data_IF_548881979661
#
_entry.id   IF_548881979661
#
_cell.length_a   1.000
_cell.length_b   1.000
_cell.length_c   1.000
_cell.angle_alpha   90.00
_cell.angle_beta   90.00
_cell.angle_gamma   90.00
#
_symmetry.space_group_name_H-M   'P 1'
#
loop_
_entity.id
_entity.type
_entity.pdbx_description
1 polymer ?
#
# COMPACT_ATOMS: atom_id res chain seq x y z
N UNK A 1 2.15 44.17 -9.24
CA UNK A 1 1.37 43.03 -9.54
C UNK A 1 1.55 41.51 -8.36
N UNK A 2 0.73 41.16 -8.04
CA UNK A 2 0.90 39.93 -6.88
C UNK A 2 2.35 39.13 -7.44
N UNK A 3 2.82 38.68 -6.39
CA UNK A 3 2.23 38.04 -4.68
C UNK A 3 3.47 36.24 -5.13
N UNK A 4 3.99 36.61 -3.52
CA UNK A 4 4.47 35.17 -3.17
C UNK A 4 3.63 34.15 -3.82
N UNK A 5 4.64 33.12 -3.29
CA UNK A 5 4.61 31.85 -2.84
C UNK A 5 5.40 30.67 -3.76
N UNK A 6 6.45 30.34 -3.11
CA UNK A 6 6.43 29.31 -1.83
C UNK A 6 6.89 27.99 -2.00
N UNK A 7 7.68 27.04 -2.21
CA UNK A 7 8.57 26.13 -1.68
C UNK A 7 7.33 24.67 -1.77
N UNK A 8 8.82 23.72 -2.43
CA UNK A 8 8.93 22.51 -1.68
C UNK A 8 9.94 21.76 -2.30
N UNK A 9 11.05 21.86 -1.80
CA UNK A 9 11.61 20.84 -2.03
C UNK A 9 10.79 19.72 -0.94
N UNK A 10 10.96 18.37 -1.53
CA UNK A 10 10.93 17.28 -0.96
C UNK A 10 10.63 15.69 -1.75
N UNK A 11 11.72 15.05 -2.39
CA UNK A 11 11.31 13.99 -2.86
C UNK A 11 13.06 13.29 -2.92
N UNK A 12 13.27 13.20 -1.81
CA UNK A 12 14.68 12.45 -2.23
C UNK A 12 14.55 11.14 -1.85
N UNK A 13 15.04 10.64 -2.82
CA UNK A 13 14.42 9.01 -3.00
C UNK A 13 15.49 8.57 -2.32
N UNK A 14 15.11 7.86 -1.21
CA UNK A 14 15.69 6.92 0.35
C UNK A 14 15.98 5.75 -0.60
N UNK A 15 16.95 5.56 -0.38
CA UNK A 15 18.09 4.15 -1.17
C UNK A 15 16.82 3.05 -0.02
N UNK A 16 17.15 1.76 -1.29
CA UNK A 16 16.76 0.79 -0.85
C UNK A 16 17.07 0.24 0.41
N UNK A 17 17.81 0.81 1.40
CA UNK A 17 19.52 -0.61 1.89
C UNK A 17 18.99 -0.07 3.85
N UNK A 18 17.53 0.09 3.92
CA UNK A 18 17.34 0.10 5.44
C UNK A 18 16.70 -1.49 5.84
N UNK A 19 17.05 -2.82 5.99
CA UNK A 19 16.70 -3.79 5.97
C UNK A 19 16.08 -3.88 7.11
N UNK A 20 15.68 -2.94 8.28
CA UNK A 20 14.55 -2.94 9.38
C UNK A 20 12.96 -3.34 8.69
N UNK A 21 12.73 -4.05 9.52
CA UNK A 21 11.05 -5.37 8.87
C UNK A 21 10.36 -3.78 8.34
N UNK A 22 9.78 -3.51 7.25
CA UNK A 22 8.85 -3.43 6.46
C UNK A 22 7.78 -1.86 7.49
N UNK A 23 7.92 -0.96 7.55
CA UNK A 23 7.59 -0.36 8.01
C UNK A 23 5.57 -0.30 7.55
N UNK A 24 5.13 -0.42 8.64
CA UNK A 24 3.48 -0.74 8.53
C UNK A 24 3.13 0.75 7.89
N UNK A 25 3.70 2.01 7.46
CA UNK A 25 3.23 2.63 7.16
C UNK A 25 3.28 3.15 5.22
N UNK A 26 4.50 2.36 4.70
CA UNK A 26 5.28 2.27 3.73
C UNK A 26 4.08 0.91 3.18
N UNK A 27 4.22 0.11 4.26
CA UNK A 27 3.09 -1.40 3.21
C UNK A 27 1.72 -0.42 3.02
N UNK A 28 0.91 -0.10 4.34
CA UNK A 28 -0.15 0.61 4.21
C UNK A 28 -0.20 1.56 2.68
N UNK A 29 0.80 2.15 2.49
CA UNK A 29 1.10 3.07 1.19
C UNK A 29 1.13 2.17 -0.30
N UNK A 30 2.08 1.09 0.02
CA UNK A 30 1.60 -0.28 -1.19
C UNK A 30 0.41 -1.05 -1.39
N UNK A 31 -0.02 -0.90 -0.60
CA UNK A 31 -1.14 -1.47 -0.28
C UNK A 31 -2.15 -0.76 -1.01
N UNK A 32 -3.06 0.08 -0.49
CA UNK A 32 -3.65 1.44 -1.29
C UNK A 32 -3.30 1.37 -2.28
N UNK A 33 -2.04 1.50 -3.21
CA UNK A 33 -1.76 1.64 -4.66
C UNK A 33 -1.97 0.05 -5.66
N UNK A 34 -2.92 -0.98 -4.77
CA UNK A 34 -2.59 -2.09 -5.57
C UNK A 34 -4.35 -2.13 -5.98
N UNK A 35 -4.26 -1.80 -7.26
CA UNK A 35 -5.44 -2.14 -8.71
C UNK A 35 -5.97 -3.66 -8.90
N UNK A 36 -5.13 -4.47 -8.06
CA UNK A 36 -5.15 -5.98 -8.93
C UNK A 36 -4.85 -6.90 -7.62
N UNK A 37 -5.73 -7.63 -7.87
CA UNK A 37 -5.37 -9.06 -6.71
C UNK A 37 -3.97 -9.67 -6.76
N UNK A 38 -3.53 -9.78 -8.15
CA UNK A 38 -2.12 -10.18 -8.02
C UNK A 38 -1.42 -9.96 -7.58
N UNK A 39 -0.98 -8.04 -7.41
CA UNK A 39 -0.37 -7.21 -6.87
C UNK A 39 -0.40 -7.27 -5.11
N UNK A 40 -1.59 -7.27 -5.22
CA UNK A 40 -1.99 -7.61 -3.25
C UNK A 40 -1.19 -8.78 -2.73
N UNK A 41 -1.69 -9.90 -3.81
CA UNK A 41 -0.83 -11.58 -3.34
C UNK A 41 0.56 -11.24 -2.70
N UNK A 42 1.05 -10.17 -4.02
CA UNK A 42 2.29 -10.62 -3.84
C UNK A 42 3.09 -9.78 -2.60
N UNK A 43 2.49 -8.55 -2.04
CA UNK A 43 2.38 -7.89 -0.78
C UNK A 43 2.25 -8.85 0.38
N UNK A 44 1.08 -9.67 0.04
CA UNK A 44 1.02 -11.14 1.65
C UNK A 44 2.07 -11.70 1.28
N UNK A 45 2.41 -12.11 0.12
CA UNK A 45 3.92 -13.04 0.28
C UNK A 45 4.83 -12.46 0.69
N UNK A 46 5.43 -10.76 0.73
CA UNK A 46 6.14 -10.16 0.75
C UNK A 46 6.28 -10.03 2.86
N UNK A 47 4.49 -9.82 3.06
CA UNK A 47 4.70 -10.09 4.59
C UNK A 47 4.75 -10.83 5.60
N UNK A 48 4.88 -12.36 4.71
CA UNK A 48 5.04 -13.39 5.52
C UNK A 48 6.22 -13.74 5.66
N UNK A 49 7.12 -13.18 4.70
CA UNK A 49 8.86 -13.46 4.68
C UNK A 49 9.27 -11.92 5.46
N UNK A 50 8.79 -11.19 5.59
CA UNK A 50 9.79 -9.94 6.37
C UNK A 50 9.02 -9.18 7.39
N UNK A 51 7.48 -9.92 7.81
CA UNK A 51 7.41 -9.26 9.33
C UNK A 51 7.01 -10.28 10.30
N UNK A 52 7.61 -10.45 11.68
CA UNK A 52 6.97 -11.41 12.44
C UNK A 52 5.85 -11.63 12.78
N UNK A 53 5.35 -13.45 12.75
CA UNK A 53 3.58 -13.55 13.39
C UNK A 53 3.15 -12.75 14.17
N UNK A 54 3.60 -12.44 15.64
CA UNK A 54 3.40 -11.35 16.66
C UNK A 54 2.99 -9.84 16.05
N UNK A 55 3.42 -9.54 14.66
CA UNK A 55 3.14 -8.12 14.27
C UNK A 55 2.64 -8.01 12.94
N UNK A 56 1.62 -9.57 12.38
CA UNK A 56 1.01 -9.17 11.02
C UNK A 56 -0.41 -9.02 11.16
N UNK A 57 -1.11 -8.56 12.52
CA UNK A 57 -2.21 -8.00 12.31
C UNK A 57 -2.68 -7.39 11.84
N UNK A 58 -2.00 -5.79 12.11
CA UNK A 58 -2.32 -4.80 10.88
C UNK A 58 -2.01 -5.00 10.09
N UNK A 59 -0.95 -5.36 9.16
CA UNK A 59 -0.89 -5.96 7.64
C UNK A 59 -2.19 -6.36 7.02
N UNK A 60 -2.76 -7.81 8.30
CA UNK A 60 -3.60 -8.58 7.46
C UNK A 60 -4.31 -7.62 7.48
N UNK A 61 -5.07 -6.77 8.69
CA UNK A 61 -6.25 -6.03 8.32
C UNK A 61 -6.26 -4.74 7.13
N UNK A 62 -4.94 -4.97 6.81
CA UNK A 62 -4.75 -3.44 5.76
C UNK A 62 -5.06 -4.37 4.30
N UNK A 63 -4.69 -5.66 4.11
CA UNK A 63 -4.65 -6.77 2.95
C UNK A 63 -6.01 -6.75 2.97
N UNK A 64 -7.08 -7.46 3.71
CA UNK A 64 -8.55 -7.66 3.64
C UNK A 64 -9.05 -6.22 3.41
N UNK A 65 -8.95 -5.39 4.39
CA UNK A 65 -9.63 -3.97 3.25
C UNK A 65 -9.68 -3.86 2.35
N UNK A 66 -8.67 -3.76 1.48
CA UNK A 66 -7.79 -3.74 0.44
C UNK A 66 -8.59 -4.62 -0.98
N UNK A 67 -8.63 -6.09 -0.25
CA UNK A 67 -9.20 -7.12 -1.29
C UNK A 67 -10.75 -7.16 -1.34
N UNK A 68 -11.56 -6.52 -0.25
CA UNK A 68 -13.02 -6.05 -0.04
C UNK A 68 -12.92 -4.97 -1.26
N UNK A 69 -12.38 -3.60 -1.01
CA UNK A 69 -12.40 -2.80 -1.98
C UNK A 69 -12.39 -3.12 -3.50
N UNK A 70 -11.36 -3.72 -3.90
CA UNK A 70 -10.97 -4.56 -5.13
C UNK A 70 -12.29 -5.16 -5.44
N UNK A 71 -13.15 -5.95 -4.86
CA UNK A 71 -14.38 -6.85 -5.13
C UNK A 71 -15.61 -5.93 -5.18
N UNK A 72 -15.68 -4.56 -4.71
CA UNK A 72 -16.89 -3.73 -5.26
C UNK A 72 -16.24 -3.16 -6.46
N UNK A 73 -15.16 -2.89 -6.89
CA UNK A 73 -14.54 -1.85 -7.63
C UNK A 73 -15.33 -3.24 -9.28
N UNK A 74 -14.93 -4.67 -9.11
CA UNK A 74 -14.86 -5.59 -9.73
C UNK A 74 -16.35 -6.35 -9.97
N UNK A 75 -17.05 -5.97 -8.85
CA UNK A 75 -18.94 -5.96 -8.88
C UNK A 75 -19.25 -5.07 -9.67
N UNK A 76 -19.03 -4.01 -9.03
CA UNK A 76 -19.31 -2.54 -10.08
C UNK A 76 -19.36 -2.11 -11.48
N UNK A 77 -18.17 -2.99 -11.66
CA UNK A 77 -17.63 -3.04 -13.29
C UNK A 77 -18.92 -3.85 -14.18
N UNK A 78 -18.91 -4.94 -13.44
CA UNK A 78 -20.25 -6.05 -13.93
C UNK A 78 -21.33 -5.69 -14.11
N UNK A 79 -21.91 -5.13 -13.17
CA UNK A 79 -23.56 -4.29 -12.68
C UNK A 79 -23.63 -3.32 -14.16
N UNK A 80 -22.50 -2.77 -14.53
CA UNK A 80 -22.35 -1.56 -15.78
C UNK A 80 -22.65 -2.21 -17.32
N UNK A 81 -22.93 -3.27 -17.48
CA UNK A 81 -22.77 -4.16 -18.99
C UNK A 81 -24.12 -4.90 -18.89
#
# INVERSE_FOLDING_TARGET
MSADDDKSECGQFSSPASIQGMLLADFARRVRACKTYRRLDMLHTLLLRTVPVSKRADYIALLNQRDEELSFEETDMEWRI
#
